data_IF_063745048954
#
_entry.id   IF_063745048954
#
_cell.length_a   1.000
_cell.length_b   1.000
_cell.length_c   1.000
_cell.angle_alpha   90.00
_cell.angle_beta   90.00
_cell.angle_gamma   90.00
#
_symmetry.space_group_name_H-M   'P 1'
#
loop_
_entity.id
_entity.type
_entity.pdbx_description
1 polymer ?
#
# COMPACT_ATOMS: atom_id res chain seq x y z
N UNK A 1 4.54 17.69 2.59
CA UNK A 1 2.96 16.75 3.02
C UNK A 1 3.59 15.40 3.00
N UNK A 2 2.54 14.48 4.00
CA UNK A 2 3.09 13.24 4.41
C UNK A 2 1.46 12.19 3.74
N UNK A 3 2.05 11.76 3.05
CA UNK A 3 0.09 10.66 2.78
C UNK A 3 1.08 9.78 4.13
N UNK A 4 -0.34 9.04 4.01
CA UNK A 4 -0.70 7.55 4.86
C UNK A 4 -0.52 6.78 4.49
N UNK A 5 0.53 5.89 4.76
CA UNK A 5 0.29 4.33 3.70
C UNK A 5 -0.15 3.34 4.65
N UNK A 6 -0.80 2.62 4.26
CA UNK A 6 -1.32 1.26 5.42
C UNK A 6 -0.95 0.18 4.42
N UNK A 7 -0.60 -1.40 5.13
CA UNK A 7 -0.67 -2.80 4.37
C UNK A 7 -1.51 -3.19 5.38
N UNK A 8 -2.04 -4.17 4.44
CA UNK A 8 -3.23 -5.10 4.97
C UNK A 8 -3.16 -6.36 4.67
N UNK A 9 -4.18 -7.35 4.87
CA UNK A 9 -4.18 -8.40 4.31
C UNK A 9 -6.05 -8.32 3.81
N UNK A 10 -6.23 -8.27 2.48
CA UNK A 10 -7.90 -8.68 2.24
C UNK A 10 -8.02 -10.12 2.19
N UNK A 11 -9.49 -9.79 2.14
CA UNK A 11 -10.00 -11.34 2.12
C UNK A 11 -9.78 -12.56 1.91
N UNK A 12 -8.41 -12.40 0.81
CA UNK A 12 -8.05 -13.66 0.29
C UNK A 12 -6.55 -13.81 0.69
N UNK A 13 -6.27 -13.41 2.07
CA UNK A 13 -5.27 -13.03 2.73
C UNK A 13 -3.91 -12.90 2.27
N UNK A 14 -3.82 -11.81 1.17
CA UNK A 14 -2.62 -11.22 0.43
C UNK A 14 -2.88 -10.31 0.93
N UNK A 15 -1.16 -9.45 0.96
CA UNK A 15 -0.94 -8.47 1.40
C UNK A 15 -1.08 -7.01 0.03
N UNK A 16 -2.03 -6.18 0.58
CA UNK A 16 -2.07 -5.21 -0.09
C UNK A 16 -1.75 -4.07 0.62
N UNK A 17 -1.74 -2.57 0.12
CA UNK A 17 -1.09 -1.77 0.38
C UNK A 17 -1.81 -0.53 -0.31
N UNK A 18 -2.41 0.76 0.77
CA UNK A 18 -3.32 1.75 0.30
C UNK A 18 -2.45 3.33 0.24
N UNK A 19 -2.71 4.23 -0.39
CA UNK A 19 -1.95 5.52 -0.06
C UNK A 19 -3.05 6.47 0.14
N UNK A 20 -2.90 7.17 1.45
CA UNK A 20 -4.37 8.13 1.65
C UNK A 20 -3.42 9.60 2.21
N UNK A 21 -4.14 10.29 1.05
CA UNK A 21 -3.10 11.97 0.99
C UNK A 21 -4.40 12.49 2.37
N UNK A 22 -3.28 13.48 2.73
CA UNK A 22 -3.88 14.41 3.91
C UNK A 22 -5.26 14.78 3.92
N UNK A 23 -5.92 14.94 3.32
CA UNK A 23 -7.12 15.26 3.40
C UNK A 23 -8.31 14.06 2.90
N UNK A 24 -7.74 12.76 3.25
CA UNK A 24 -8.38 11.77 3.67
C UNK A 24 -8.72 10.97 2.39
N UNK A 25 -8.78 11.40 0.98
CA UNK A 25 -8.67 10.99 -0.04
C UNK A 25 -7.87 9.67 -0.53
N UNK A 26 -8.14 8.43 -0.75
CA UNK A 26 -7.59 7.51 -1.09
C UNK A 26 -6.73 7.57 -2.61
N UNK A 27 -5.60 8.17 -2.85
CA UNK A 27 -4.57 8.51 -4.30
C UNK A 27 -3.92 7.05 -4.46
N UNK A 28 -3.87 6.14 -4.25
CA UNK A 28 -3.54 5.14 -4.70
C UNK A 28 -3.71 3.87 -3.95
N UNK A 29 -2.97 2.79 -4.98
CA UNK A 29 -3.33 1.85 -3.95
C UNK A 29 -2.80 0.34 -5.07
N UNK A 30 -2.60 -0.68 -4.22
CA UNK A 30 -1.98 -1.81 -4.97
C UNK A 30 -2.73 -2.78 -6.04
N UNK A 31 -2.57 -2.67 -7.59
CA UNK A 31 -3.61 -3.71 -7.71
C UNK A 31 -3.54 -5.17 -7.43
N UNK A 32 -2.70 -5.39 -7.21
CA UNK A 32 -2.62 -6.89 -7.09
C UNK A 32 -2.29 -7.23 -5.81
N UNK A 33 -2.66 -8.58 -4.48
CA UNK A 33 -2.55 -8.91 -3.99
C UNK A 33 -1.36 -9.84 -3.56
N UNK A 34 -0.03 -9.85 -2.36
CA UNK A 34 0.83 -10.37 -2.63
C UNK A 34 1.12 -11.13 -1.24
N UNK A 35 2.00 -12.82 -1.67
CA UNK A 35 1.50 -13.24 -0.77
C UNK A 35 2.58 -12.88 0.29
N UNK A 36 3.53 -12.21 0.18
CA UNK A 36 4.46 -11.84 1.19
C UNK A 36 4.50 -10.07 1.58
N UNK A 37 4.76 -10.02 2.73
CA UNK A 37 4.70 -8.31 3.03
C UNK A 37 6.29 -7.51 2.38
N UNK A 38 7.03 -8.58 2.38
CA UNK A 38 7.97 -7.97 1.66
C UNK A 38 7.96 -7.23 0.00
N UNK A 39 7.46 -7.97 -0.55
CA UNK A 39 6.61 -7.99 -1.96
C UNK A 39 6.00 -6.92 -1.75
N UNK A 40 5.11 -6.88 -1.57
CA UNK A 40 3.67 -5.59 -1.34
C UNK A 40 4.46 -4.29 -1.04
N UNK A 41 5.69 -4.54 -0.17
CA UNK A 41 6.49 -2.95 0.36
C UNK A 41 7.62 -3.02 -0.70
N UNK A 42 7.89 -3.74 -1.45
CA UNK A 42 8.60 -3.39 -2.53
C UNK A 42 8.40 -2.37 -3.89
N UNK A 43 6.89 -2.70 -3.72
CA UNK A 43 5.99 -2.53 -5.23
C UNK A 43 5.39 -1.00 -4.41
N UNK A 44 4.69 -0.98 -3.18
CA UNK A 44 4.94 0.44 -2.59
C UNK A 44 5.88 1.22 -2.69
N UNK A 45 7.20 1.38 -2.65
CA UNK A 45 8.35 1.81 -2.65
C UNK A 45 8.44 2.06 -4.28
N UNK A 46 7.93 1.50 -5.45
CA UNK A 46 8.44 2.02 -6.79
C UNK A 46 7.37 2.70 -6.78
N UNK A 47 6.23 2.91 -6.25
CA UNK A 47 5.06 3.95 -5.95
C UNK A 47 4.92 5.45 -5.11
N UNK A 48 6.38 5.76 -4.48
CA UNK A 48 6.93 6.47 -3.79
C UNK A 48 6.95 6.38 -1.97
N UNK A 49 6.59 5.04 -1.67
CA UNK A 49 7.30 4.65 0.11
C UNK A 49 8.18 4.98 0.20
N UNK A 50 8.49 5.58 1.15
CA UNK A 50 9.62 5.78 1.90
C UNK A 50 9.83 5.24 3.35
N UNK A 51 9.21 4.22 3.86
CA UNK A 51 9.26 3.48 4.76
C UNK A 51 10.53 2.40 5.12
#
# INVERSE_FOLDING_TARGET
MNDKWEFYKDSSGEWRWRRTASNGRIVGASSQGYVNKSDCMDNARRNGYQG
#
